data_IF_172964249958
#
_entry.id   IF_172964249958
#
_cell.length_a   1.000
_cell.length_b   1.000
_cell.length_c   1.000
_cell.angle_alpha   90.00
_cell.angle_beta   90.00
_cell.angle_gamma   90.00
#
_symmetry.space_group_name_H-M   'P 1'
#
loop_
_entity.id
_entity.type
_entity.pdbx_description
1 polymer ?
#
# COMPACT_ATOMS: atom_id res chain seq x y z
N UNK A 1 7.09 14.81 41.35
CA UNK A 1 6.91 14.98 39.74
C UNK A 1 5.67 14.94 39.09
N UNK A 2 5.23 16.44 38.84
CA UNK A 2 3.67 15.72 38.29
C UNK A 2 3.95 15.31 36.68
N UNK A 3 3.15 14.51 36.27
CA UNK A 3 3.22 13.74 34.88
C UNK A 3 2.50 14.96 34.46
N UNK A 4 3.14 15.41 33.21
CA UNK A 4 2.83 16.34 32.34
C UNK A 4 2.67 15.48 31.12
N UNK A 5 3.25 14.54 31.10
CA UNK A 5 2.95 13.74 29.32
C UNK A 5 1.16 13.29 29.90
N UNK A 6 0.77 13.33 28.01
CA UNK A 6 -0.46 12.48 27.96
C UNK A 6 -1.64 13.03 28.51
N UNK A 7 -1.79 14.71 28.85
CA UNK A 7 -2.98 15.26 29.31
C UNK A 7 -3.53 15.71 28.45
N UNK A 8 -3.93 15.25 27.51
CA UNK A 8 -4.69 15.20 25.88
C UNK A 8 -5.45 13.76 24.87
N UNK A 9 -4.35 13.23 25.02
CA UNK A 9 -3.92 12.35 24.25
C UNK A 9 -5.23 11.58 24.74
N UNK A 10 -5.74 10.78 23.54
CA UNK A 10 -6.65 9.63 23.37
C UNK A 10 -6.16 8.29 23.52
N UNK A 11 -6.07 7.43 24.68
CA UNK A 11 -5.31 5.83 24.25
C UNK A 11 -5.48 6.17 23.20
N UNK A 12 -4.13 5.19 22.31
CA UNK A 12 -4.11 4.86 21.07
C UNK A 12 -4.04 3.28 21.23
N UNK A 13 -4.92 2.51 20.30
CA UNK A 13 -4.84 1.24 20.23
C UNK A 13 -3.53 0.38 19.73
N UNK A 14 -3.53 -0.77 19.94
CA UNK A 14 -2.37 -1.39 18.76
C UNK A 14 -2.70 -1.74 17.67
N UNK A 15 -1.73 -1.15 16.63
CA UNK A 15 -1.69 -1.54 15.47
C UNK A 15 -1.10 -3.32 15.14
N UNK A 16 -1.63 -3.81 14.52
CA UNK A 16 -1.18 -5.04 13.69
C UNK A 16 0.35 -4.63 13.13
N UNK A 17 1.16 -5.88 13.31
CA UNK A 17 2.57 -5.50 12.56
C UNK A 17 2.57 -5.80 11.28
N UNK A 18 3.37 -5.56 10.54
CA UNK A 18 3.23 -5.84 9.15
C UNK A 18 3.52 -7.09 8.80
N UNK A 19 4.72 -8.05 9.35
CA UNK A 19 4.47 -9.49 9.51
C UNK A 19 3.85 -10.27 9.89
N UNK A 20 2.78 -9.94 10.77
CA UNK A 20 1.48 -10.25 11.09
C UNK A 20 0.93 -10.69 10.29
N UNK A 21 0.25 -9.71 9.30
CA UNK A 21 -0.45 -9.25 8.52
C UNK A 21 -0.13 -9.78 7.04
N UNK A 22 0.99 -10.54 7.02
CA UNK A 22 1.10 -11.20 5.53
C UNK A 22 1.58 -12.25 6.14
N UNK A 23 1.64 -13.17 7.41
CA UNK A 23 1.88 -14.36 7.63
C UNK A 23 0.26 -14.81 7.55
N UNK A 24 -0.77 -13.97 8.16
CA UNK A 24 -2.05 -14.22 7.95
C UNK A 24 -2.76 -14.15 5.89
N UNK A 25 -2.12 -13.23 5.47
CA UNK A 25 -2.85 -12.98 4.13
C UNK A 25 -1.54 -13.00 3.01
N UNK A 26 -1.36 -14.12 3.08
CA UNK A 26 0.25 -14.55 1.82
C UNK A 26 -0.39 -14.34 0.46
N UNK A 27 0.52 -13.28 0.20
CA UNK A 27 0.75 -13.02 -1.61
C UNK A 27 0.30 -14.38 -2.05
N UNK A 28 -0.78 -14.79 -2.98
CA UNK A 28 -0.61 -15.30 -4.20
C UNK A 28 0.40 -15.35 -5.13
N UNK A 29 1.01 -16.54 -6.17
CA UNK A 29 1.87 -16.33 -7.08
C UNK A 29 1.18 -15.45 -8.48
N UNK A 30 -0.15 -15.70 -8.43
CA UNK A 30 -0.68 -14.67 -9.94
C UNK A 30 -0.67 -13.45 -8.87
N UNK A 31 -0.71 -12.93 -7.90
CA UNK A 31 -0.56 -11.04 -7.58
C UNK A 31 1.01 -10.97 -7.42
N UNK A 32 1.69 -12.15 -7.35
CA UNK A 32 2.80 -11.65 -7.56
C UNK A 32 3.25 -11.05 -9.08
N UNK A 33 3.12 -11.89 -9.60
CA UNK A 33 3.50 -11.82 -11.39
C UNK A 33 2.93 -10.78 -11.58
N UNK A 34 1.67 -10.60 -11.25
CA UNK A 34 0.66 -9.21 -12.01
C UNK A 34 1.34 -7.87 -11.39
N UNK A 35 2.31 -8.18 -9.77
CA UNK A 35 2.24 -6.73 -9.68
C UNK A 35 3.76 -6.34 -10.41
N UNK A 36 4.70 -7.37 -9.91
CA UNK A 36 5.90 -7.47 -11.11
C UNK A 36 5.70 -6.86 -12.49
N UNK A 37 5.03 -7.63 -13.20
CA UNK A 37 5.03 -7.31 -14.57
C UNK A 37 4.47 -5.90 -14.70
N UNK A 38 3.00 -5.60 -14.07
CA UNK A 38 2.99 -3.86 -14.22
C UNK A 38 3.36 -2.84 -13.94
N UNK A 39 4.43 -3.51 -12.73
CA UNK A 39 5.55 -2.23 -12.26
C UNK A 39 6.72 -2.23 -13.75
N UNK A 40 7.21 -3.40 -14.79
CA UNK A 40 8.22 -3.43 -15.66
C UNK A 40 7.05 -2.81 -16.56
N UNK A 41 6.23 -2.73 -17.06
CA UNK A 41 5.15 -2.55 -17.89
C UNK A 41 4.87 -0.64 -17.82
N UNK A 42 4.98 -0.38 -16.58
CA UNK A 42 4.75 0.96 -16.22
C UNK A 42 6.11 1.97 -16.13
N UNK A 43 7.00 1.35 -16.25
CA UNK A 43 8.57 1.92 -16.26
C UNK A 43 8.59 1.66 -17.63
N UNK A 44 8.67 1.09 -18.41
CA UNK A 44 8.84 0.81 -19.49
C UNK A 44 7.83 2.16 -20.59
N UNK A 45 6.58 2.65 -19.96
CA UNK A 45 5.90 3.97 -20.45
C UNK A 45 6.44 5.36 -19.81
N UNK A 46 7.03 5.53 -18.83
CA UNK A 46 7.37 6.02 -18.64
C UNK A 46 8.48 6.91 -19.35
N UNK A 47 9.37 5.97 -19.64
CA UNK A 47 10.63 5.94 -20.35
C UNK A 47 10.49 5.89 -21.96
N UNK A 48 9.51 6.10 -22.43
CA UNK A 48 9.11 6.19 -23.61
C UNK A 48 9.67 4.93 -24.72
N UNK A 49 9.66 3.78 -24.01
CA UNK A 49 10.32 2.64 -24.60
C UNK A 49 8.52 1.83 -25.15
N UNK A 50 7.57 2.27 -24.48
CA UNK A 50 6.45 1.59 -25.07
C UNK A 50 5.32 3.09 -24.74
N UNK A 51 4.77 3.14 -25.88
CA UNK A 51 4.00 4.15 -26.53
C UNK A 51 2.34 4.47 -25.96
N UNK A 52 2.12 3.15 -24.90
CA UNK A 52 0.58 3.14 -24.39
C UNK A 52 0.36 4.20 -23.10
N UNK A 53 -0.85 4.61 -23.38
CA UNK A 53 -0.98 5.66 -22.03
C UNK A 53 -1.23 4.80 -20.79
N UNK A 54 -1.00 5.48 -20.33
CA UNK A 54 -0.71 4.89 -18.56
C UNK A 54 -2.00 5.79 -18.19
N UNK A 55 -3.13 4.87 -17.37
CA UNK A 55 -5.02 5.26 -16.90
C UNK A 55 -4.94 4.73 -15.66
N UNK A 56 -4.73 5.71 -14.26
CA UNK A 56 -4.94 5.66 -13.20
C UNK A 56 -6.50 5.99 -13.08
N UNK A 57 -7.64 4.79 -13.01
CA UNK A 57 -8.86 4.87 -12.87
C UNK A 57 -8.91 3.97 -11.13
N UNK A 58 -9.35 4.92 -10.22
CA UNK A 58 -9.96 4.16 -8.88
C UNK A 58 -11.62 4.96 -8.87
N UNK A 59 -12.44 4.23 -8.37
CA UNK A 59 -14.20 4.68 -7.95
C UNK A 59 -13.67 5.66 -6.48
N UNK A 60 -14.53 6.79 -6.96
CA UNK A 60 -14.11 7.83 -5.36
C UNK A 60 -14.66 7.19 -4.19
N UNK A 61 -13.85 6.78 -3.65
CA UNK A 61 -14.96 6.19 -2.22
C UNK A 61 -15.36 7.64 -1.73
N UNK A 62 -16.67 7.24 -2.13
CA UNK A 62 -18.07 7.64 -1.33
C UNK A 62 -18.36 6.73 -0.46
N UNK A 63 -18.32 6.08 1.18
CA UNK A 63 -18.63 5.57 2.24
C UNK A 63 -19.00 6.89 3.07
#
# INVERSE_FOLDING_TARGET
MYKTDELRTQPIDRLITPQALVDELPLSKEIIKNVTTSRKSIESILIGQDQRLLVINWPLLCT
#
